data_IF_727785077881
#
_entry.id   IF_727785077881
#
_cell.length_a   1.000
_cell.length_b   1.000
_cell.length_c   1.000
_cell.angle_alpha   90.00
_cell.angle_beta   90.00
_cell.angle_gamma   90.00
#
_symmetry.space_group_name_H-M   'P 1'
#
loop_
_entity.id
_entity.type
_entity.pdbx_description
1 polymer ?
#
# COMPACT_ATOMS: atom_id res chain seq x y z
N UNK A 1 -12.05 -6.45 -12.65
CA UNK A 1 -12.09 -4.93 -12.09
C UNK A 1 -12.71 -3.70 -12.85
N UNK A 2 -13.91 -2.91 -12.55
CA UNK A 2 -15.01 -2.39 -13.04
C UNK A 2 -14.66 -0.91 -13.16
N UNK A 3 -13.65 -0.40 -12.82
CA UNK A 3 -13.53 0.97 -12.44
C UNK A 3 -12.25 1.68 -11.68
N UNK A 4 -11.05 2.02 -12.89
CA UNK A 4 -9.67 2.83 -11.93
C UNK A 4 -9.92 4.13 -11.84
N UNK A 5 -10.26 4.40 -9.89
CA UNK A 5 -9.99 6.17 -9.92
C UNK A 5 -8.82 6.61 -9.59
N UNK A 6 -8.52 7.28 -10.27
CA UNK A 6 -6.91 8.05 -9.62
C UNK A 6 -7.18 9.40 -8.92
N UNK A 7 -6.14 9.69 -8.17
CA UNK A 7 -6.27 11.33 -7.76
C UNK A 7 -6.16 12.33 -8.69
N UNK A 8 -7.36 13.16 -8.78
CA UNK A 8 -7.55 14.47 -9.90
C UNK A 8 -6.02 15.10 -10.04
N UNK A 9 -5.33 15.23 -9.45
CA UNK A 9 -4.36 16.13 -8.71
C UNK A 9 -2.69 15.32 -8.68
N UNK A 10 -3.26 14.03 -9.56
CA UNK A 10 -2.04 12.67 -9.65
C UNK A 10 -0.76 13.98 -10.18
N UNK A 11 0.66 13.55 -10.20
CA UNK A 11 1.86 14.17 -10.86
C UNK A 11 2.51 13.18 -10.50
N UNK A 12 2.70 12.58 -11.97
CA UNK A 12 3.64 11.50 -12.24
C UNK A 12 5.31 11.92 -12.13
N UNK A 13 5.59 13.39 -12.45
CA UNK A 13 6.85 13.70 -12.73
C UNK A 13 7.21 14.10 -10.83
N UNK A 14 6.34 14.56 -10.21
CA UNK A 14 7.14 15.20 -8.81
C UNK A 14 6.30 13.76 -7.55
N UNK A 15 5.71 12.98 -8.22
CA UNK A 15 5.02 11.67 -7.51
C UNK A 15 4.55 12.30 -6.27
N UNK A 16 3.24 13.32 -6.87
CA UNK A 16 2.33 13.91 -5.56
C UNK A 16 0.86 13.37 -6.05
N UNK A 17 0.41 12.82 -4.68
CA UNK A 17 -0.72 12.21 -4.95
C UNK A 17 -1.02 11.34 -5.22
N UNK A 18 0.00 10.55 -5.21
CA UNK A 18 0.09 8.90 -5.88
C UNK A 18 -0.34 7.88 -4.68
N UNK A 19 -2.09 8.11 -5.62
CA UNK A 19 -3.28 7.45 -5.06
C UNK A 19 -4.43 7.05 -5.54
N UNK A 20 -4.86 5.71 -5.74
CA UNK A 20 -5.86 5.41 -6.55
C UNK A 20 -6.89 4.26 -5.71
N UNK A 21 -7.88 4.55 -6.46
CA UNK A 21 -9.21 3.97 -6.02
C UNK A 21 -8.99 2.79 -7.57
N UNK A 22 -9.76 1.31 -6.92
CA UNK A 22 -9.82 0.58 -7.85
C UNK A 22 -11.27 -0.20 -7.58
N UNK A 23 -12.75 0.08 -7.75
CA UNK A 23 -13.38 -1.05 -8.03
C UNK A 23 -13.82 -2.03 -8.59
N UNK A 24 -13.67 -3.36 -8.02
CA UNK A 24 -13.66 -4.72 -8.83
C UNK A 24 -15.43 -4.60 -9.27
N UNK A 25 -15.15 -5.84 -10.31
CA UNK A 25 -16.51 -6.14 -10.98
C UNK A 25 -17.22 -7.27 -10.12
N UNK A 26 -16.65 -7.51 -9.23
CA UNK A 26 -17.80 -9.12 -8.41
C UNK A 26 -17.26 -8.04 -6.98
N UNK A 27 -18.03 -8.06 -5.94
CA UNK A 27 -17.37 -7.72 -4.64
C UNK A 27 -16.81 -8.73 -3.80
N UNK A 28 -15.95 -8.44 -2.75
CA UNK A 28 -14.91 -9.66 -2.49
C UNK A 28 -16.20 -9.99 -1.08
N UNK A 29 -16.34 -11.26 -0.41
CA UNK A 29 -17.00 -11.94 0.14
C UNK A 29 -15.63 -12.34 1.19
N UNK A 30 -15.94 -11.53 2.22
CA UNK A 30 -14.79 -11.45 3.56
C UNK A 30 -14.80 -13.40 4.60
N UNK A 31 -13.68 -13.54 4.81
CA UNK A 31 -13.47 -14.57 5.84
C UNK A 31 -11.84 -14.41 6.41
N UNK A 32 -11.88 -15.51 7.25
CA UNK A 32 -10.76 -15.68 7.56
C UNK A 32 -9.32 -15.15 6.94
N UNK A 33 -9.21 -15.37 5.63
CA UNK A 33 -7.91 -14.93 4.86
C UNK A 33 -8.61 -13.30 3.81
N UNK A 34 -9.57 -12.78 3.83
CA UNK A 34 -9.77 -11.14 3.51
C UNK A 34 -10.70 -10.85 4.30
N UNK A 35 -10.16 -9.71 5.02
CA UNK A 35 -10.53 -8.57 5.47
C UNK A 35 -10.07 -7.10 5.34
N UNK A 36 -11.06 -6.13 5.21
CA UNK A 36 -10.27 -4.81 5.16
C UNK A 36 -9.27 -4.26 6.09
N UNK A 37 -8.80 -3.25 5.38
CA UNK A 37 -8.09 -2.34 6.57
C UNK A 37 -8.51 -0.99 6.81
N UNK A 38 -8.64 -1.01 8.11
CA UNK A 38 -9.06 0.70 8.62
C UNK A 38 -8.31 1.24 8.17
N UNK A 39 -8.86 2.57 7.86
CA UNK A 39 -8.58 3.62 7.13
C UNK A 39 -8.22 4.78 8.40
N UNK A 40 -7.08 5.21 8.38
CA UNK A 40 -6.57 6.21 9.44
C UNK A 40 -6.99 7.70 9.38
N UNK A 41 -7.57 8.13 10.40
CA UNK A 41 -8.20 9.98 10.74
C UNK A 41 -6.82 10.43 11.27
N UNK A 42 -5.99 10.14 11.05
CA UNK A 42 -4.54 10.57 11.55
C UNK A 42 -3.96 10.89 10.79
N UNK A 43 -3.08 12.35 10.58
CA UNK A 43 -2.63 13.12 9.24
C UNK A 43 -0.85 12.72 9.94
N UNK A 44 -0.33 12.44 10.69
CA UNK A 44 1.19 12.50 11.57
C UNK A 44 0.99 11.22 12.42
N UNK A 45 1.91 10.55 12.67
CA UNK A 45 2.78 9.65 13.82
C UNK A 45 3.64 9.62 14.23
N UNK A 46 3.61 9.55 15.59
CA UNK A 46 5.81 10.02 16.41
C UNK A 46 6.53 9.42 16.01
N UNK A 47 7.81 10.36 15.76
CA UNK A 47 9.15 9.29 15.01
C UNK A 47 9.43 8.36 16.29
N UNK A 48 9.83 7.28 15.66
CA UNK A 48 10.29 6.07 16.13
C UNK A 48 9.23 4.88 16.56
N UNK A 49 7.71 5.25 16.42
CA UNK A 49 6.82 4.42 16.03
C UNK A 49 7.03 2.85 15.16
N UNK A 50 7.28 2.27 15.38
CA UNK A 50 6.83 0.66 14.92
C UNK A 50 5.50 0.95 13.84
N UNK A 51 6.20 0.39 12.59
CA UNK A 51 5.20 0.20 11.47
C UNK A 51 5.71 -1.26 10.64
N UNK A 52 4.90 -2.13 10.09
CA UNK A 52 4.60 -3.25 9.69
C UNK A 52 4.29 -3.10 8.03
N UNK A 53 5.76 -3.31 7.31
CA UNK A 53 5.91 -3.52 5.83
C UNK A 53 5.37 -5.25 5.17
N UNK A 54 4.56 -5.36 5.02
CA UNK A 54 4.31 -6.73 4.03
C UNK A 54 4.57 -6.90 2.59
N UNK A 55 4.71 -7.99 1.88
CA UNK A 55 4.66 -7.91 0.90
C UNK A 55 5.55 -8.88 0.28
N UNK A 56 5.72 -9.49 -1.35
CA UNK A 56 7.01 -10.12 -1.74
C UNK A 56 7.80 -10.22 -1.95
N UNK A 57 8.23 -8.84 -2.06
CA UNK A 57 9.07 -8.00 -2.46
C UNK A 57 9.66 -7.94 -3.86
N UNK A 58 8.67 -7.35 -4.47
CA UNK A 58 9.04 -6.91 -5.59
C UNK A 58 8.77 -5.15 -5.47
N UNK A 59 10.54 -4.48 -5.88
CA UNK A 59 10.91 -3.37 -5.39
C UNK A 59 11.10 -2.41 -7.11
N UNK A 60 11.37 -3.12 -7.94
CA UNK A 60 11.18 -2.24 -9.54
C UNK A 60 10.70 -3.82 -10.23
N UNK A 61 9.98 -3.25 -11.67
CA UNK A 61 10.00 -3.24 -12.53
C UNK A 61 9.85 -4.49 -13.72
N UNK A 62 11.46 -4.81 -13.03
CA UNK A 62 12.21 -5.63 -13.96
C UNK A 62 13.08 -7.23 -13.50
N UNK A 63 12.62 -6.74 -11.95
CA UNK A 63 13.08 -8.23 -10.95
C UNK A 63 12.34 -8.71 -10.58
N UNK A 64 12.05 -9.98 -11.03
CA UNK A 64 10.65 -10.75 -10.56
C UNK A 64 12.19 -11.81 -9.13
N UNK A 65 11.76 -11.63 -7.84
CA UNK A 65 12.43 -11.91 -6.94
C UNK A 65 12.33 -13.10 -6.75
N UNK A 66 10.98 -14.06 -7.15
CA UNK A 66 10.92 -15.58 -7.41
C UNK A 66 10.87 -15.77 -5.79
N UNK A 67 10.08 -15.04 -4.89
CA UNK A 67 10.03 -14.88 -3.85
C UNK A 67 8.02 -15.51 -3.47
N UNK A 68 7.99 -16.75 -3.39
CA UNK A 68 6.61 -17.65 -3.28
C UNK A 68 5.53 -17.83 -1.85
N UNK A 69 6.38 -16.78 -1.06
CA UNK A 69 5.75 -16.92 0.83
C UNK A 69 6.19 -15.03 0.79
N UNK A 70 4.96 -14.60 1.37
CA UNK A 70 4.46 -13.51 1.87
C UNK A 70 5.35 -13.02 3.03
N UNK A 71 5.73 -11.79 3.28
CA UNK A 71 7.23 -11.98 4.28
C UNK A 71 6.33 -10.44 4.44
N UNK A 72 6.59 -10.01 6.15
CA UNK A 72 6.94 -9.04 6.93
C UNK A 72 8.51 -8.47 7.27
N UNK A 73 8.11 -7.50 7.32
CA UNK A 73 9.12 -6.08 8.10
C UNK A 73 8.56 -5.35 9.09
N UNK A 74 9.29 -5.12 10.52
CA UNK A 74 9.06 -3.86 11.72
C UNK A 74 10.05 -3.19 11.24
N UNK A 75 9.27 -1.70 10.93
CA UNK A 75 10.17 -0.81 10.26
C UNK A 75 9.63 0.23 11.38
N UNK A 76 10.68 1.51 11.62
CA UNK A 76 10.63 2.91 12.07
C UNK A 76 10.07 3.63 11.97
N UNK A 77 8.86 4.56 12.04
CA UNK A 77 8.93 5.79 11.69
C UNK A 77 10.18 6.89 11.98
N UNK A 78 10.97 7.84 10.66
CA UNK A 78 11.76 8.48 10.94
C UNK A 78 11.31 9.78 10.29
N UNK A 79 12.68 11.11 10.43
CA UNK A 79 12.10 11.60 9.46
C UNK A 79 13.11 11.87 8.04
N UNK A 80 12.73 12.73 7.52
CA UNK A 80 13.55 12.48 5.98
C UNK A 80 15.24 13.47 6.57
N UNK A 81 16.14 12.91 6.44
CA UNK A 81 17.11 13.77 5.95
C UNK A 81 17.16 14.75 4.90
#
# INVERSE_FOLDING_TARGET
>A
MSQKIVHFQYDSVAKKNDIALLKLSTPISFDSSKQPINISNKNTYSLGTTAIVSGWGQIDQYHNTGISQLRKANVTIASCK
#
